data_IF_059331312101
#
_entry.id   IF_059331312101
#
_cell.length_a   1.000
_cell.length_b   1.000
_cell.length_c   1.000
_cell.angle_alpha   90.00
_cell.angle_beta   90.00
_cell.angle_gamma   90.00
#
_symmetry.space_group_name_H-M   'P 1'
#
loop_
_entity.id
_entity.type
_entity.pdbx_description
1 polymer ?
#
# COMPACT_ATOMS: atom_id res chain seq x y z
N UNK A 1 6.07 8.53 28.41
CA UNK A 1 5.31 7.85 27.28
C UNK A 1 5.59 6.34 28.40
N UNK A 2 6.60 5.59 28.61
CA UNK A 2 6.83 4.69 29.73
C UNK A 2 5.70 4.85 31.00
N UNK A 3 6.15 6.02 31.39
CA UNK A 3 5.56 6.40 32.56
C UNK A 3 3.60 6.51 32.73
N UNK A 4 3.54 7.17 31.40
CA UNK A 4 1.64 7.14 31.23
C UNK A 4 1.42 5.89 31.10
N UNK A 5 2.44 5.08 30.20
CA UNK A 5 1.39 3.69 29.95
C UNK A 5 1.64 2.49 31.11
N UNK A 6 2.75 2.70 32.03
CA UNK A 6 2.63 2.48 33.42
C UNK A 6 1.26 2.49 34.31
N UNK A 7 0.85 3.58 33.79
CA UNK A 7 -0.76 4.06 34.63
C UNK A 7 -2.02 3.68 34.08
N UNK A 8 -1.69 3.38 32.71
CA UNK A 8 -2.77 2.41 32.17
C UNK A 8 -3.13 0.97 32.57
N UNK A 9 -4.54 0.90 32.52
CA UNK A 9 -5.27 -0.69 32.65
C UNK A 9 -4.72 -1.36 32.12
N UNK A 10 -3.77 -2.81 31.82
CA UNK A 10 -3.41 -3.82 31.09
C UNK A 10 -4.67 -4.19 30.18
N UNK A 11 -5.67 -4.36 30.61
CA UNK A 11 -6.72 -4.36 30.14
C UNK A 11 -7.62 -3.46 29.02
N UNK A 12 -7.15 -2.46 28.85
CA UNK A 12 -7.29 -1.32 27.69
C UNK A 12 -6.81 -1.81 26.65
N UNK A 13 -7.16 -1.13 25.87
CA UNK A 13 -6.67 -1.12 24.48
C UNK A 13 -5.88 0.65 24.13
N UNK A 14 -5.23 0.69 23.72
CA UNK A 14 -4.05 1.65 23.34
C UNK A 14 -3.69 1.77 22.34
N UNK A 15 -3.79 3.07 21.15
CA UNK A 15 -3.47 3.19 20.28
C UNK A 15 -2.50 4.44 20.27
N UNK A 16 -1.28 4.23 19.79
CA UNK A 16 -0.55 4.99 19.93
C UNK A 16 0.13 5.59 18.85
N UNK A 17 -0.32 7.26 18.80
CA UNK A 17 -0.42 8.07 17.80
C UNK A 17 1.24 8.86 17.46
N UNK A 18 2.05 8.69 16.57
CA UNK A 18 3.11 8.98 16.42
C UNK A 18 3.49 10.06 15.20
N UNK A 19 4.39 11.34 14.76
CA UNK A 19 4.83 11.72 13.63
C UNK A 19 5.77 11.20 12.49
N UNK A 20 6.80 10.27 13.68
CA UNK A 20 7.42 9.74 12.76
C UNK A 20 7.76 8.00 13.65
N UNK A 21 8.05 7.54 12.83
CA UNK A 21 8.53 6.05 12.96
C UNK A 21 9.81 5.51 14.30
N UNK A 22 9.22 4.87 14.96
CA UNK A 22 10.49 4.99 15.61
C UNK A 22 12.13 3.73 15.09
N UNK A 23 13.07 4.45 15.58
CA UNK A 23 14.16 3.73 15.09
C UNK A 23 14.15 2.13 15.64
N UNK A 24 14.98 1.42 15.22
CA UNK A 24 14.86 -0.12 15.58
C UNK A 24 15.20 -0.53 16.70
N UNK A 25 16.14 -0.18 17.60
CA UNK A 25 16.56 0.08 18.95
C UNK A 25 15.03 0.09 20.17
N UNK A 26 14.63 1.54 19.55
CA UNK A 26 13.10 2.49 20.03
C UNK A 26 11.90 1.48 19.82
N UNK A 27 11.95 0.93 18.78
CA UNK A 27 10.82 0.11 17.94
C UNK A 27 10.34 -0.92 19.05
N UNK A 28 11.97 -2.04 19.73
CA UNK A 28 11.81 -3.37 19.91
C UNK A 28 11.14 -2.49 21.67
N UNK A 29 11.83 -1.71 22.31
CA UNK A 29 11.11 -1.77 23.30
C UNK A 29 9.87 -1.33 23.70
N UNK A 30 9.26 -0.25 22.67
CA UNK A 30 8.18 0.17 22.58
C UNK A 30 7.29 -1.18 21.91
N UNK A 31 7.39 -1.77 21.00
CA UNK A 31 6.43 -2.93 21.22
C UNK A 31 6.67 -3.92 22.02
N UNK A 32 7.64 -4.13 23.07
CA UNK A 32 7.36 -4.71 24.35
C UNK A 32 6.62 -4.23 25.00
N UNK A 33 6.36 -2.84 25.39
CA UNK A 33 5.55 -2.19 25.93
C UNK A 33 4.16 -2.31 25.85
N UNK A 34 4.09 -2.20 25.02
CA UNK A 34 2.52 -2.61 23.82
C UNK A 34 2.12 -3.67 23.71
N UNK A 35 2.80 -4.51 24.25
CA UNK A 35 2.35 -6.27 24.10
C UNK A 35 1.34 -6.43 25.31
N UNK A 36 2.13 -5.67 26.28
CA UNK A 36 1.35 -5.77 27.62
C UNK A 36 -0.07 -5.29 27.58
N UNK A 37 -0.67 -4.62 26.88
CA UNK A 37 -2.12 -4.57 26.89
C UNK A 37 -2.86 -5.37 26.32
N UNK A 38 -4.24 -5.01 26.28
CA UNK A 38 -5.22 -5.73 25.64
C UNK A 38 -5.36 -6.21 24.04
N UNK A 39 -5.22 -4.75 23.40
CA UNK A 39 -4.86 -4.52 22.17
C UNK A 39 -4.08 -3.27 22.56
N UNK A 40 -3.50 -3.29 20.97
CA UNK A 40 -2.73 -2.46 20.73
C UNK A 40 -2.37 -2.27 19.37
N UNK A 41 -2.30 -0.75 19.22
CA UNK A 41 -1.85 -0.47 17.46
C UNK A 41 -0.62 1.02 17.55
N UNK A 42 0.51 0.68 16.76
CA UNK A 42 0.76 2.23 16.42
C UNK A 42 0.50 2.82 14.98
N UNK A 43 0.40 3.94 15.10
CA UNK A 43 -0.05 5.01 13.32
C UNK A 43 0.78 5.83 13.46
N UNK A 44 1.61 5.63 12.66
CA UNK A 44 2.84 6.56 12.10
C UNK A 44 2.26 7.73 11.28
N UNK A 45 3.11 8.59 10.57
CA UNK A 45 3.57 9.48 9.07
C UNK A 45 4.84 9.26 8.69
N UNK A 46 5.13 10.54 8.35
CA UNK A 46 6.28 11.06 8.12
C UNK A 46 6.75 10.72 6.56
N UNK A 47 6.66 9.03 6.86
CA UNK A 47 7.28 8.40 5.71
C UNK A 47 6.85 8.99 4.06
N UNK A 48 5.65 9.72 3.83
CA UNK A 48 5.14 9.70 2.67
C UNK A 48 5.03 9.12 1.43
N UNK A 49 4.56 7.49 1.89
CA UNK A 49 3.83 6.24 1.77
C UNK A 49 3.46 5.43 2.87
N UNK A 50 2.78 4.49 2.31
CA UNK A 50 1.92 3.33 3.25
C UNK A 50 2.99 2.47 3.46
N UNK A 51 3.26 1.89 4.68
CA UNK A 51 3.87 0.83 5.12
C UNK A 51 3.19 0.08 6.53
N UNK A 52 2.43 -0.83 5.97
CA UNK A 52 1.23 -1.37 6.92
C UNK A 52 1.62 -2.99 7.51
N UNK A 53 2.47 -2.74 8.22
CA UNK A 53 3.28 -4.21 9.07
C UNK A 53 2.24 -4.67 10.02
N UNK A 54 2.69 -6.35 10.41
CA UNK A 54 2.23 -6.20 11.85
C UNK A 54 3.34 -7.37 12.24
N UNK A 55 3.66 -6.82 13.60
CA UNK A 55 4.08 -7.07 14.57
C UNK A 55 3.93 -8.15 15.64
N UNK A 56 4.50 -9.65 15.40
CA UNK A 56 3.90 -10.61 16.57
C UNK A 56 5.66 -10.21 17.89
N UNK A 57 4.68 -10.06 18.70
CA UNK A 57 5.61 -9.52 19.98
C UNK A 57 4.93 -10.06 21.29
N UNK A 58 5.65 -10.90 21.49
CA UNK A 58 5.18 -11.92 23.21
C UNK A 58 3.64 -12.41 23.26
N UNK A 59 3.69 -13.22 21.74
CA UNK A 59 2.33 -13.73 21.70
C UNK A 59 1.04 -12.79 21.04
N UNK A 60 1.38 -11.60 20.71
CA UNK A 60 0.43 -10.23 20.82
C UNK A 60 0.88 -9.75 18.99
N UNK A 61 -0.13 -9.80 18.84
CA UNK A 61 -0.56 -9.23 17.21
C UNK A 61 -0.61 -7.49 17.43
N UNK A 62 0.28 -7.13 16.77
CA UNK A 62 0.16 -5.19 16.95
C UNK A 62 -0.13 -4.84 15.16
N UNK A 63 -0.20 -4.28 15.15
CA UNK A 63 -0.50 -2.93 13.96
C UNK A 63 0.67 -2.11 14.09
N UNK A 64 1.26 -1.63 13.03
CA UNK A 64 2.17 -0.99 13.04
C UNK A 64 1.75 0.11 11.46
N UNK A 65 1.49 0.54 11.40
CA UNK A 65 0.74 1.60 10.53
C UNK A 65 1.26 2.72 9.81
N UNK A 66 2.07 2.78 9.16
CA UNK A 66 2.49 4.18 8.67
C UNK A 66 1.14 4.38 7.10
N UNK A 67 0.72 5.55 7.92
CA UNK A 67 -0.34 6.53 6.94
C UNK A 67 0.26 7.35 5.97
N UNK A 68 -0.21 7.15 4.61
CA UNK A 68 -0.02 8.08 3.40
C UNK A 68 0.27 9.22 3.87
N UNK A 69 0.48 10.36 3.24
CA UNK A 69 0.18 11.67 3.13
C UNK A 69 -0.49 12.33 2.33
N UNK A 70 -1.14 13.35 2.83
CA UNK A 70 -2.34 13.84 2.29
C UNK A 70 -1.81 14.41 1.18
N UNK A 71 -0.07 15.33 0.79
CA UNK A 71 0.32 16.14 -0.09
C UNK A 71 0.92 15.62 -0.81
N UNK A 72 0.47 14.08 -1.55
CA UNK A 72 1.42 12.69 -2.14
C UNK A 72 2.47 13.12 -1.70
N UNK A 73 3.68 13.47 -2.87
CA UNK A 73 5.32 13.59 -2.91
C UNK A 73 5.25 15.23 -3.19
N UNK A 74 5.64 15.77 -1.42
CA UNK A 74 6.02 17.03 -1.29
C UNK A 74 4.98 18.12 -2.69
N UNK A 75 3.98 17.84 -2.32
CA UNK A 75 3.07 18.65 -3.22
C UNK A 75 3.23 18.90 -5.02
N UNK A 76 4.22 17.80 -5.20
CA UNK A 76 4.50 17.65 -6.72
C UNK A 76 3.61 16.64 -7.34
N UNK A 77 3.17 15.34 -6.77
CA UNK A 77 2.15 14.74 -7.07
C UNK A 77 0.78 14.42 -6.46
N UNK A 78 -0.47 13.94 -7.05
CA UNK A 78 -1.20 13.36 -6.13
C UNK A 78 -0.81 11.91 -5.93
N UNK A 79 0.00 11.25 -6.15
CA UNK A 79 0.61 9.95 -5.94
C UNK A 79 1.72 9.92 -4.96
N UNK A 80 1.69 9.03 -3.68
CA UNK A 80 2.68 9.21 -2.78
C UNK A 80 4.12 8.20 -3.17
N UNK A 81 4.75 7.89 -2.47
CA UNK A 81 6.62 7.40 -2.40
C UNK A 81 6.02 5.68 -2.83
N UNK A 82 5.24 5.38 -2.50
CA UNK A 82 4.88 3.73 -2.99
C UNK A 82 4.30 3.40 -3.83
N UNK A 83 3.89 4.54 -5.01
CA UNK A 83 2.10 4.56 -5.97
C UNK A 83 1.14 4.74 -5.43
N UNK A 84 0.65 4.64 -4.54
CA UNK A 84 -0.73 5.06 -4.11
C UNK A 84 -1.01 6.58 -4.06
N UNK A 85 -2.35 7.42 -4.59
CA UNK A 85 -2.79 8.07 -4.21
C UNK A 85 -2.69 8.74 -2.53
N UNK A 86 -2.29 9.81 -2.67
CA UNK A 86 -2.41 10.72 -1.41
C UNK A 86 -3.56 10.72 -1.35
N UNK A 87 -4.13 10.60 0.35
CA UNK A 87 -4.66 10.73 1.53
C UNK A 87 -4.75 10.26 2.80
N UNK A 88 -5.77 9.53 3.36
CA UNK A 88 -5.54 9.25 5.12
C UNK A 88 -6.20 8.24 5.47
N UNK A 89 -5.63 7.58 6.68
CA UNK A 89 -6.50 6.40 6.77
C UNK A 89 -7.92 6.89 8.15
N UNK A 90 -8.95 5.68 7.77
CA UNK A 90 -9.67 6.37 8.72
C UNK A 90 -10.43 4.86 9.73
N UNK A 91 -10.44 5.25 10.87
CA UNK A 91 -10.68 3.92 12.39
C UNK A 91 -11.83 3.76 12.54
N UNK A 92 -12.32 3.03 12.91
CA UNK A 92 -13.81 3.12 13.59
C UNK A 92 -13.64 1.90 14.58
N UNK A 93 -13.86 2.45 16.14
CA UNK A 93 -13.45 1.39 16.70
C UNK A 93 -14.63 0.83 17.43
N UNK A 94 -14.92 -0.09 18.46
CA UNK A 94 -15.90 -0.62 19.27
C UNK A 94 -15.06 -1.76 20.43
N UNK A 95 -15.77 -1.77 21.49
CA UNK A 95 -14.98 -2.25 22.47
C UNK A 95 -13.34 -2.11 22.68
N UNK A 96 -12.99 -1.44 22.34
CA UNK A 96 -11.55 -1.15 22.20
C UNK A 96 -11.07 -1.84 21.18
N UNK A 97 -11.63 -2.71 20.22
CA UNK A 97 -10.92 -3.11 18.60
C UNK A 97 -11.22 -2.21 17.56
N UNK A 98 -10.28 -2.53 16.61
CA UNK A 98 -10.55 -1.88 15.64
C UNK A 98 -11.56 -2.42 14.23
N UNK A 99 -12.82 -2.03 14.92
CA UNK A 99 -13.85 -2.52 14.02
C UNK A 99 -13.90 -2.19 12.32
N UNK A 100 -13.08 -1.35 11.56
CA UNK A 100 -12.83 -0.81 10.46
C UNK A 100 -11.66 -0.42 10.76
N UNK A 101 -11.30 -0.39 9.27
CA UNK A 101 -10.20 -0.11 8.90
C UNK A 101 -9.89 0.99 7.14
N UNK A 102 -9.84 2.13 6.61
CA UNK A 102 -10.14 2.42 5.10
C UNK A 102 -8.95 3.23 5.16
N UNK A 103 -8.48 3.21 3.57
CA UNK A 103 -7.91 4.17 3.35
C UNK A 103 -9.00 5.00 2.32
N UNK A 104 -8.58 6.25 2.67
CA UNK A 104 -9.28 7.12 2.01
C UNK A 104 -8.74 7.98 0.80
N UNK A 105 -8.36 7.35 -0.26
CA UNK A 105 -7.58 8.45 -1.39
C UNK A 105 -8.33 9.65 -1.92
N UNK A 106 -7.58 10.68 -1.67
CA UNK A 106 -8.30 12.18 -1.85
C UNK A 106 -8.67 12.34 -3.69
N UNK A 107 -10.06 12.42 -3.78
CA UNK A 107 -10.12 12.86 -4.70
C UNK A 107 -10.87 11.46 -5.40
N UNK A 108 -10.87 10.44 -4.90
CA UNK A 108 -10.93 9.05 -5.49
C UNK A 108 -12.53 8.84 -4.68
N UNK A 109 -13.17 7.16 -5.55
CA UNK A 109 -14.06 6.82 -4.40
C UNK A 109 -13.37 6.25 -3.39
N UNK A 110 -14.24 6.18 -2.62
CA UNK A 110 -13.75 4.70 -1.16
C UNK A 110 -13.39 3.80 -1.43
N UNK A 111 -13.99 2.92 -2.35
CA UNK A 111 -13.79 2.05 -2.47
C UNK A 111 -12.52 1.54 -3.64
N UNK A 112 -11.77 2.56 -4.15
CA UNK A 112 -10.79 2.66 -4.86
C UNK A 112 -9.75 2.28 -4.25
N UNK A 113 -9.45 1.01 -3.99
CA UNK A 113 -8.77 0.41 -3.12
C UNK A 113 -7.24 -0.23 -3.76
N UNK A 114 -7.18 -0.44 -5.08
CA UNK A 114 -6.59 -0.67 -6.05
C UNK A 114 -6.17 -0.15 -7.25
N UNK A 115 -4.69 -0.59 -7.66
CA UNK A 115 -4.83 -0.12 -8.81
C UNK A 115 -4.13 -1.68 -9.54
N UNK A 116 -4.61 -1.67 -10.71
CA UNK A 116 -3.83 -3.24 -11.33
C UNK A 116 -3.39 -3.02 -12.64
N UNK A 117 -2.66 -3.41 -13.18
CA UNK A 117 -2.33 -3.04 -14.35
C UNK A 117 -1.61 -4.63 -14.78
N UNK A 118 -1.26 -4.28 -16.23
CA UNK A 118 -0.09 -5.69 -17.05
C UNK A 118 1.16 -4.97 -16.73
N UNK A 119 2.33 -5.58 -16.59
CA UNK A 119 3.49 -4.97 -16.74
C UNK A 119 4.18 -4.23 -17.98
N UNK A 120 3.84 -5.25 -18.80
CA UNK A 120 3.64 -5.04 -20.04
C UNK A 120 3.31 -3.39 -20.94
N UNK A 121 2.68 -2.94 -20.80
CA UNK A 121 1.70 -1.50 -20.79
C UNK A 121 2.64 -0.69 -20.60
N UNK A 122 3.94 -0.87 -19.93
CA UNK A 122 4.60 0.46 -19.42
C UNK A 122 6.12 0.22 -19.71
N UNK A 123 6.13 -0.32 -21.92
CA UNK A 123 7.57 -0.48 -22.00
C UNK A 123 8.01 0.58 -22.02
N UNK A 124 7.71 1.92 -22.28
CA UNK A 124 8.85 3.71 -22.58
C UNK A 124 9.20 3.75 -21.05
N UNK A 125 8.59 3.20 -20.13
CA UNK A 125 9.21 3.32 -18.66
C UNK A 125 10.90 2.40 -18.57
N UNK A 126 11.16 1.94 -19.34
CA UNK A 126 12.72 1.55 -19.53
C UNK A 126 13.62 2.06 -19.71
N UNK A 127 13.11 3.19 -20.88
CA UNK A 127 13.53 4.33 -21.32
C UNK A 127 14.08 5.50 -20.17
N UNK A 128 12.85 6.04 -19.29
CA UNK A 128 13.13 6.78 -18.31
C UNK A 128 13.90 6.61 -17.06
N UNK A 129 14.18 5.79 -17.03
CA UNK A 129 15.01 4.81 -15.42
C UNK A 129 16.20 4.70 -16.09
N UNK A 130 16.57 4.60 -17.16
CA UNK A 130 17.82 4.35 -17.92
C UNK A 130 18.46 5.38 -18.17
N UNK A 131 17.97 6.79 -17.99
CA UNK A 131 18.70 7.74 -17.44
C UNK A 131 19.54 8.58 -16.49
N UNK A 132 18.80 7.73 -15.43
CA UNK A 132 19.56 7.64 -13.90
C UNK A 132 20.05 6.43 -13.94
N UNK A 133 21.76 6.32 -14.03
CA UNK A 133 22.29 5.33 -13.60
C UNK A 133 22.29 5.07 -12.08
N UNK A 134 22.49 6.35 -11.49
CA UNK A 134 22.63 6.09 -9.57
C UNK A 134 21.16 5.25 -9.61
N UNK A 135 20.71 5.08 -9.73
CA UNK A 135 18.91 4.86 -9.09
C UNK A 135 18.29 3.37 -9.97
N UNK A 136 18.57 2.69 -9.11
CA UNK A 136 17.92 1.11 -9.14
C UNK A 136 16.71 1.38 -8.90
N UNK A 137 15.66 1.19 -9.63
CA UNK A 137 14.33 0.46 -9.73
C UNK A 137 13.92 -1.06 -9.72
N UNK A 138 13.62 -1.30 -8.54
CA UNK A 138 13.42 -2.95 -8.62
C UNK A 138 11.52 -3.00 -8.86
N UNK A 139 11.82 -3.61 -10.32
CA UNK A 139 9.92 -3.97 -10.40
C UNK A 139 10.01 -5.56 -10.30
N UNK A 140 10.38 -6.26 -10.13
CA UNK A 140 10.76 -7.61 -9.92
C UNK A 140 9.93 -8.32 -11.25
N UNK A 141 9.03 -8.33 -11.35
CA UNK A 141 7.37 -8.65 -12.05
C UNK A 141 8.01 -7.91 -13.46
N UNK A 142 7.87 -9.26 -14.28
CA UNK A 142 7.65 -8.73 -16.17
C UNK A 142 7.27 -10.02 -16.30
N UNK A 143 6.56 -9.34 -18.27
CA UNK A 143 5.98 -10.38 -18.86
C UNK A 143 4.41 -10.04 -19.59
N UNK A 144 4.22 -10.83 -20.19
CA UNK A 144 2.94 -10.24 -20.73
C UNK A 144 1.58 -11.35 -20.17
N UNK A 145 2.45 -12.41 -19.64
CA UNK A 145 1.35 -13.30 -18.73
C UNK A 145 1.45 -12.57 -17.01
N UNK A 146 1.49 -11.72 -16.90
CA UNK A 146 1.24 -10.88 -15.41
C UNK A 146 0.92 -10.03 -15.18
N UNK A 147 0.18 -9.86 -14.01
CA UNK A 147 -0.76 -8.60 -13.62
C UNK A 147 0.47 -8.40 -12.32
N UNK A 148 0.38 -6.93 -12.06
CA UNK A 148 0.94 -6.25 -11.24
C UNK A 148 -0.37 -5.40 -10.40
N UNK A 149 -0.48 -5.37 -8.75
CA UNK A 149 -1.48 -5.06 -8.19
C UNK A 149 -0.54 -4.42 -6.67
N UNK A 150 -0.71 -2.94 -6.72
CA UNK A 150 -0.62 -2.06 -5.79
C UNK A 150 -2.39 -2.05 -5.02
N UNK A 151 -1.96 -2.67 -3.56
CA UNK A 151 -3.32 -2.91 -3.00
C UNK A 151 -3.39 -2.30 -1.58
N UNK A 152 -3.80 -0.97 -1.27
CA UNK A 152 -3.11 -0.13 -0.44
C UNK A 152 -4.22 -0.77 0.83
N UNK A 153 -3.57 -0.40 2.13
CA UNK A 153 -3.57 -0.93 3.35
C UNK A 153 -3.56 -2.69 3.52
N UNK A 154 -3.34 -2.95 2.52
CA UNK A 154 -3.30 -4.52 2.53
C UNK A 154 -2.06 -5.43 3.39
N UNK A 155 -2.42 -6.28 3.92
CA UNK A 155 -1.58 -6.95 5.23
C UNK A 155 -1.42 -8.58 4.87
N UNK A 156 -1.00 -9.42 5.48
CA UNK A 156 -1.15 -10.75 5.38
C UNK A 156 -2.34 -11.35 5.98
N UNK A 157 -3.23 -10.53 6.32
CA UNK A 157 -4.40 -10.94 6.62
C UNK A 157 -5.79 -10.65 5.82
N UNK A 158 -5.25 -9.99 4.73
CA UNK A 158 -5.81 -10.12 3.47
C UNK A 158 -6.00 -11.08 2.79
N UNK A 159 -7.22 -11.05 1.99
CA UNK A 159 -7.44 -12.73 0.82
C UNK A 159 -7.86 -11.87 -0.33
N UNK A 160 -7.21 -12.72 -1.13
CA UNK A 160 -7.68 -12.64 -2.88
C UNK A 160 -8.01 -13.35 -3.98
N UNK A 161 -8.80 -12.85 -4.76
CA UNK A 161 -9.09 -13.25 -5.33
C UNK A 161 -9.04 -13.10 -7.02
N UNK A 162 -8.69 -13.86 -8.09
CA UNK A 162 -8.36 -13.44 -9.62
C UNK A 162 -9.24 -14.51 -10.12
N UNK A 163 -9.89 -13.09 -11.53
CA UNK A 163 -10.94 -13.59 -12.31
C UNK A 163 -10.05 -13.17 -13.68
N UNK A 164 -10.02 -14.57 -14.64
CA UNK A 164 -9.76 -14.11 -16.25
C UNK A 164 -11.15 -14.47 -17.07
N UNK A 165 -11.40 -13.40 -17.52
CA UNK A 165 -12.54 -13.88 -18.72
C UNK A 165 -14.01 -13.87 -17.66
N UNK A 166 -14.44 -13.89 -16.47
CA UNK A 166 -15.41 -13.90 -15.78
C UNK A 166 -15.29 -15.36 -14.91
N UNK A 167 -14.23 -16.24 -15.28
CA UNK A 167 -14.00 -17.41 -14.09
C UNK A 167 -12.85 -17.15 -13.32
N UNK A 168 -13.07 -17.83 -12.14
CA UNK A 168 -11.86 -17.75 -10.79
C UNK A 168 -10.69 -18.79 -11.54
N UNK A 169 -9.66 -17.88 -11.18
CA UNK A 169 -8.42 -18.90 -11.78
C UNK A 169 -7.12 -19.01 -10.61
N UNK A 170 -7.99 -17.94 -9.16
CA UNK A 170 -6.38 -18.34 -8.00
C UNK A 170 -7.94 -17.26 -7.22
N UNK A 171 -7.14 -18.13 -6.16
CA UNK A 171 -7.59 -17.68 -4.53
C UNK A 171 -6.02 -16.82 -3.48
N UNK A 172 -5.07 -16.14 -4.49
CA UNK A 172 -4.45 -15.38 -3.84
C UNK A 172 -3.38 -14.56 -4.87
N UNK A 173 -3.26 -13.67 -3.89
CA UNK A 173 -1.92 -13.19 -5.20
C UNK A 173 -0.14 -13.14 -4.36
N UNK A 174 0.63 -13.26 -4.93
CA UNK A 174 2.12 -13.35 -4.39
C UNK A 174 2.78 -11.92 -4.09
N UNK A 175 2.71 -11.36 -2.52
CA UNK A 175 3.26 -10.39 -2.32
C UNK A 175 4.93 -10.49 -2.61
N UNK A 176 5.26 -8.84 -3.41
CA UNK A 176 6.48 -8.59 -3.31
C UNK A 176 6.69 -7.00 -3.50
N UNK A 177 7.58 -7.31 -2.48
CA UNK A 177 8.05 -5.53 -2.32
C UNK A 177 8.57 -5.07 -3.64
N UNK A 178 8.41 -4.21 -4.24
CA UNK A 178 8.76 -3.77 -5.38
C UNK A 178 8.34 -2.33 -5.48
N UNK A 179 9.33 -0.97 -6.92
CA UNK A 179 8.36 0.12 -6.65
C UNK A 179 7.41 -0.47 -7.84
N UNK A 180 6.53 0.70 -7.64
CA UNK A 180 5.24 0.81 -8.90
C UNK A 180 5.75 0.96 -10.32
N UNK A 181 5.18 0.02 -11.29
CA UNK A 181 6.14 0.70 -12.45
C UNK A 181 5.16 2.22 -13.00
N UNK A 182 3.84 1.87 -12.26
CA UNK A 182 2.66 2.65 -12.87
C UNK A 182 2.81 3.82 -12.24
N UNK A 183 3.69 3.99 -11.39
CA UNK A 183 4.11 5.72 -10.00
C UNK A 183 5.20 5.90 -10.96
N UNK A 184 6.10 5.56 -11.11
CA UNK A 184 7.97 5.72 -11.64
C UNK A 184 7.03 6.77 -13.20
N UNK A 185 6.21 5.56 -14.02
CA UNK A 185 5.68 5.66 -15.26
C UNK A 185 5.36 7.23 -15.10
N UNK A 186 4.27 7.63 -14.69
CA UNK A 186 3.75 8.69 -14.10
C UNK A 186 4.23 10.13 -13.64
N UNK A 187 5.46 9.54 -12.62
CA UNK A 187 6.23 10.59 -12.47
C UNK A 187 7.57 11.14 -13.37
N UNK A 188 7.85 10.30 -14.50
CA UNK A 188 9.10 10.40 -15.21
C UNK A 188 7.97 11.09 -16.65
N UNK A 189 7.39 10.27 -16.78
CA UNK A 189 7.10 10.74 -18.56
C UNK A 189 5.70 11.61 -18.03
N UNK A 190 4.59 11.59 -17.39
CA UNK A 190 3.34 12.67 -17.35
C UNK A 190 3.81 13.95 -16.98
N UNK A 191 4.24 13.30 -15.51
CA UNK A 191 4.72 15.20 -14.65
C UNK A 191 6.54 15.96 -15.29
N UNK A 192 7.05 14.88 -15.80
CA UNK A 192 8.41 15.14 -16.28
C UNK A 192 9.18 15.77 -15.24
N UNK A 193 9.30 14.80 -14.37
CA UNK A 193 9.91 14.70 -12.84
C UNK A 193 11.03 14.05 -12.72
N UNK A 194 12.49 14.20 -13.38
CA UNK A 194 13.53 13.44 -13.73
C UNK A 194 14.85 14.14 -13.04
N UNK A 195 14.65 14.87 -11.72
CA UNK A 195 15.32 15.16 -10.81
C UNK A 195 15.93 14.58 -9.34
N UNK A 196 14.07 14.07 -9.05
CA UNK A 196 14.45 13.46 -7.87
C UNK A 196 13.78 12.13 -7.49
N UNK A 197 13.91 10.68 -6.62
CA UNK A 197 13.44 9.69 -6.52
C UNK A 197 12.11 9.66 -5.56
N UNK A 198 11.36 9.91 -6.31
CA UNK A 198 9.52 10.33 -5.78
C UNK A 198 9.54 8.87 -5.45
N UNK A 199 9.95 7.67 -6.09
CA UNK A 199 9.36 6.33 -6.10
C UNK A 199 10.20 5.67 -5.11
N UNK A 200 9.41 5.05 -4.25
CA UNK A 200 9.67 3.75 -3.36
C UNK A 200 9.46 2.24 -3.59
N UNK A 201 10.47 1.73 -2.72
CA UNK A 201 9.97 -0.01 -2.74
C UNK A 201 8.24 -0.08 -1.82
N UNK A 202 7.30 -0.34 -2.00
CA UNK A 202 5.85 -0.61 -1.51
C UNK A 202 5.98 -2.49 -1.24
N UNK A 203 5.47 -2.12 0.13
CA UNK A 203 5.40 -3.09 0.69
C UNK A 203 4.04 -3.93 0.30
N UNK A 204 3.02 -2.84 -0.65
CA UNK A 204 1.89 -3.76 -0.91
C UNK A 204 1.49 -3.76 -2.10
N UNK A 205 2.55 -4.26 -3.02
CA UNK A 205 3.15 -4.80 -4.65
C UNK A 205 3.02 -6.25 -4.21
N UNK A 206 1.41 -6.72 -5.11
CA UNK A 206 1.09 -7.79 -5.67
C UNK A 206 1.40 -8.18 -6.95
N UNK A 207 1.37 -9.68 -7.43
CA UNK A 207 1.37 -9.84 -8.67
C UNK A 207 0.71 -11.45 -8.72
N UNK A 208 0.41 -11.69 -9.84
CA UNK A 208 0.29 -13.03 -10.38
C UNK A 208 0.36 -13.62 -11.72
N UNK A 209 0.46 -14.49 -11.95
CA UNK A 209 0.83 -15.31 -13.75
C UNK A 209 -0.66 -16.08 -13.79
N UNK A 210 -0.94 -15.15 -15.25
CA UNK A 210 -1.88 -15.49 -15.73
C UNK A 210 -1.88 -16.39 -16.38
N UNK A 211 -3.26 -17.60 -15.79
CA UNK A 211 -3.54 -19.10 -16.55
C UNK A 211 -3.97 -18.81 -17.80
N UNK A 212 -4.87 -17.55 -18.60
CA UNK A 212 -5.00 -17.37 -19.93
C UNK A 212 -4.11 -15.90 -19.97
N UNK A 213 -3.16 -15.92 -20.38
CA UNK A 213 -2.07 -14.83 -20.94
C UNK A 213 -3.16 -13.86 -21.83
N UNK A 214 -4.15 -14.27 -22.60
CA UNK A 214 -5.02 -13.41 -23.81
C UNK A 214 -6.31 -13.15 -22.68
N UNK A 215 -6.67 -13.42 -21.69
CA UNK A 215 -7.53 -12.79 -20.82
C UNK A 215 -7.77 -11.48 -21.49
N UNK A 216 -9.07 -10.94 -21.96
CA UNK A 216 -9.65 -9.89 -22.44
C UNK A 216 -10.35 -9.27 -21.25
N UNK A 217 -10.75 -9.48 -20.37
CA UNK A 217 -11.13 -9.27 -18.72
C UNK A 217 -9.89 -9.55 -18.01
N UNK A 218 -9.74 -8.97 -16.81
CA UNK A 218 -8.33 -9.50 -15.92
C UNK A 218 -9.25 -8.78 -14.53
N UNK A 219 -9.32 -9.29 -13.77
CA UNK A 219 -10.51 -8.88 -12.26
C UNK A 219 -9.57 -9.18 -11.07
N UNK A 220 -9.07 -8.54 -10.26
CA UNK A 220 -9.11 -8.48 -8.74
C UNK A 220 -9.70 -8.66 -7.59
N UNK A 221 -10.24 -9.23 -7.04
CA UNK A 221 -10.84 -9.19 -5.76
C UNK A 221 -10.14 -9.45 -4.57
N UNK A 222 -10.04 -7.86 -3.68
CA UNK A 222 -9.18 -8.12 -2.28
C UNK A 222 -10.50 -8.03 -0.88
N UNK A 223 -10.24 -8.66 -0.20
CA UNK A 223 -10.96 -8.70 1.70
C UNK A 223 -10.04 -8.64 2.51
N UNK A 224 -10.62 -7.37 3.34
CA UNK A 224 -9.68 -7.06 4.16
C UNK A 224 -9.95 -7.79 5.49
N UNK A 225 -9.60 -7.96 6.98
CA UNK A 225 -9.98 -8.56 7.70
C UNK A 225 -11.20 -8.22 8.61
N UNK A 226 -11.71 -6.51 7.64
CA UNK A 226 -12.97 -6.04 8.34
C UNK A 226 -14.21 -6.28 7.71
N UNK A 227 -13.91 -7.05 6.69
CA UNK A 227 -15.93 -7.31 5.76
C UNK A 227 -15.33 -6.71 4.50
N UNK A 228 -14.16 -5.75 4.39
CA UNK A 228 -14.80 -4.95 3.16
C UNK A 228 -14.12 -5.78 1.77
N UNK A 229 -14.77 -5.57 1.10
CA UNK A 229 -14.68 -6.17 -0.47
C UNK A 229 -13.81 -4.82 -1.65
N UNK A 230 -13.02 -4.98 -2.02
CA UNK A 230 -12.71 -4.25 -3.23
C UNK A 230 -12.61 -4.91 -4.08
N UNK A 231 -12.87 -4.28 -5.59
CA UNK A 231 -12.13 -5.07 -6.59
C UNK A 231 -11.66 -4.17 -7.88
N UNK A 232 -10.68 -4.55 -8.58
CA UNK A 232 -10.13 -3.94 -9.53
C UNK A 232 -10.40 -4.53 -11.11
N UNK A 233 -10.85 -4.07 -11.76
CA UNK A 233 -10.31 -4.60 -13.57
C UNK A 233 -8.72 -4.22 -13.77
N UNK A 234 -8.34 -5.01 -14.93
CA UNK A 234 -6.60 -4.42 -15.44
C UNK A 234 -7.47 -3.36 -16.10
N UNK A 235 -6.28 -2.14 -15.96
CA UNK A 235 -6.40 -0.76 -17.03
C UNK A 235 -5.04 -0.87 -17.65
N UNK A 236 -5.30 0.41 -18.68
CA UNK A 236 -4.27 0.13 -19.21
C UNK A 236 -3.48 1.51 -18.96
N UNK A 237 -2.27 1.94 -19.78
CA UNK A 237 -2.12 3.41 -19.68
C UNK A 237 -2.49 4.77 -19.83
N UNK A 238 -3.64 4.04 -21.38
CA UNK A 238 -4.41 5.16 -21.99
C UNK A 238 -5.57 5.88 -21.09
N UNK A 239 -5.93 5.66 -20.02
CA UNK A 239 -6.53 6.09 -18.47
C UNK A 239 -5.91 6.81 -18.10
N UNK A 240 -4.89 8.44 -18.58
CA UNK A 240 -4.38 9.23 -17.95
C UNK A 240 -5.57 9.90 -16.71
N UNK A 241 -6.82 9.51 -16.77
CA UNK A 241 -7.79 10.77 -16.38
C UNK A 241 -7.98 10.01 -14.60
N UNK A 242 -7.39 8.70 -14.51
CA UNK A 242 -7.50 8.30 -13.18
C UNK A 242 -6.55 9.30 -11.78
N UNK A 243 -5.74 10.05 -12.84
CA UNK A 243 -5.26 11.07 -11.43
C UNK A 243 -4.50 12.04 -12.28
N UNK A 244 -6.19 12.91 -12.11
CA UNK A 244 -6.01 15.19 -12.45
C UNK A 244 -4.98 14.94 -11.94
N UNK A 245 -4.10 15.47 -12.81
CA UNK A 245 -2.70 16.44 -12.57
C UNK A 245 -2.85 17.69 -12.15
N UNK A 246 -2.17 17.46 -10.56
CA UNK A 246 -2.06 18.62 -9.71
C UNK A 246 -1.64 20.03 -10.60
N UNK A 247 -2.73 21.01 -11.28
CA UNK A 247 -2.00 22.07 -11.69
C UNK A 247 -1.61 23.74 -11.05
#
# INVERSE_FOLDING_TARGET
>A
VRTDLERVPKEKSVVALMHAQLSPAQAEEFFNLLSTFANARLVCGHLHYLNNVIEEVNGKTIHNDDVCTANGVDWCAQVAGGGEPMGYASYEFEGGSVKNQVYKATGLPEGYQIRLYRPSDFPAFKYAVQKDAARKYEFGVSGDDKIVANIWNATSEWSFEVYEDGVKTADKLENMPMHDAWSCWYFYMVLNKNTYSYSRKSTHMYYHTLVNPQAEEVRVVAKDPYGNTFEQNVFTTRNENDYPAIR
#
